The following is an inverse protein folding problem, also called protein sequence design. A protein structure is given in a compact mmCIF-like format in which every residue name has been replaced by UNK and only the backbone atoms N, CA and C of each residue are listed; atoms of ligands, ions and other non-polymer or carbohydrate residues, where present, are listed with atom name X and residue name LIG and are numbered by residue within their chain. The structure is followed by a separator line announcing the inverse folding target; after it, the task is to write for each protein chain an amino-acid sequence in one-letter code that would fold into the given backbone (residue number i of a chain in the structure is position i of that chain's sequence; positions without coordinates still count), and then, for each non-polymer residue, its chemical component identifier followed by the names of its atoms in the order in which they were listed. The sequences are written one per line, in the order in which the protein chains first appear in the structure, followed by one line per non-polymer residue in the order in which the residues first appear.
data_IF_531671856972
#
_entry.id   IF_531671856972
#
_cell.length_a   1.000
_cell.length_b   1.000
_cell.length_c   1.000
_cell.angle_alpha   90.00
_cell.angle_beta   90.00
_cell.angle_gamma   90.00
#
_symmetry.space_group_name_H-M   'P 1'
#
loop_
_entity.id
_entity.type
_entity.pdbx_description
1 polymer ?
#
# COMPACT_ATOMS: atom_id res chain seq x y z
N UNK A 1 41.31 34.02 10.16
CA UNK A 1 42.36 33.71 9.12
C UNK A 1 41.50 33.00 7.86
N UNK A 2 40.77 33.78 7.04
CA UNK A 2 41.64 33.71 5.53
C UNK A 2 40.99 32.50 4.96
N UNK A 3 39.71 32.61 3.83
CA UNK A 3 38.77 31.63 3.03
C UNK A 3 39.84 31.05 1.91
N UNK A 4 39.74 29.68 1.90
CA UNK A 4 40.10 29.22 0.45
C UNK A 4 39.07 27.95 -0.14
N UNK A 5 38.06 29.05 -0.97
CA UNK A 5 38.39 29.09 -2.69
C UNK A 5 37.54 27.28 -3.07
N UNK A 6 36.96 27.16 -3.67
CA UNK A 6 36.52 26.10 -4.44
C UNK A 6 37.01 25.64 -5.75
N UNK A 7 36.94 24.46 -6.02
CA UNK A 7 37.19 23.60 -7.09
C UNK A 7 35.86 22.53 -7.87
N UNK A 8 36.17 22.61 -9.01
CA UNK A 8 35.18 22.70 -9.97
C UNK A 8 35.44 21.58 -10.68
N UNK A 9 35.17 20.48 -10.57
CA UNK A 9 35.38 18.89 -11.25
C UNK A 9 34.30 18.30 -12.33
N UNK A 10 34.21 18.49 -13.61
CA UNK A 10 33.54 18.03 -14.88
C UNK A 10 34.37 16.83 -15.03
N UNK A 11 33.14 15.78 -14.80
CA UNK A 11 33.94 14.68 -15.44
C UNK A 11 32.26 14.18 -15.93
N UNK A 12 31.49 13.79 -17.36
CA UNK A 12 32.19 13.91 -18.35
C UNK A 12 32.10 12.31 -19.07
N UNK A 13 31.30 11.33 -19.19
CA UNK A 13 30.91 10.24 -19.84
C UNK A 13 29.66 10.37 -20.67
N UNK A 14 29.94 10.18 -22.12
CA UNK A 14 29.10 9.64 -23.24
C UNK A 14 28.47 8.37 -23.15
N UNK A 15 27.67 8.32 -23.37
CA UNK A 15 26.71 6.92 -23.71
C UNK A 15 25.83 6.97 -25.07
N UNK A 16 25.88 6.54 -25.74
CA UNK A 16 25.44 6.20 -27.13
C UNK A 16 24.20 5.03 -27.20
N UNK A 17 23.26 5.73 -28.05
CA UNK A 17 22.67 4.50 -28.84
C UNK A 17 21.27 3.53 -28.01
N UNK A 18 20.38 4.01 -28.76
CA UNK A 18 18.82 2.69 -29.55
C UNK A 18 18.51 2.07 -28.92
N UNK A 19 17.44 1.80 -28.60
CA UNK A 19 16.28 1.24 -29.42
C UNK A 19 15.00 1.39 -29.84
N UNK A 20 14.40 1.56 -30.79
CA UNK A 20 13.04 1.54 -31.21
C UNK A 20 12.02 0.13 -31.06
N UNK A 21 11.24 0.10 -30.89
CA UNK A 21 9.63 -0.74 -30.86
C UNK A 21 8.69 0.04 -31.22
N UNK A 22 8.29 -0.19 -33.02
CA UNK A 22 7.06 0.50 -33.44
C UNK A 22 6.42 -0.90 -33.58
N UNK A 23 4.97 -0.85 -33.41
CA UNK A 23 4.33 -1.79 -34.03
C UNK A 23 3.21 -2.69 -33.43
N UNK A 24 1.76 -1.88 -33.75
CA UNK A 24 0.60 -2.29 -33.58
C UNK A 24 0.20 -3.70 -33.94
N UNK A 25 -0.87 -4.27 -33.22
CA UNK A 25 -2.12 -5.32 -34.20
C UNK A 25 -1.43 -6.59 -33.62
N UNK A 26 -2.78 -6.97 -33.20
CA UNK A 26 -3.64 -8.45 -33.03
C UNK A 26 -4.96 -7.41 -32.99
N UNK A 27 -5.85 -7.51 -34.20
CA UNK A 27 -7.30 -7.77 -34.30
C UNK A 27 -7.67 -9.16 -34.19
N UNK A 28 -8.05 -9.85 -33.13
CA UNK A 28 -8.88 -11.03 -33.67
C UNK A 28 -10.63 -10.59 -33.75
N UNK A 29 -10.89 -11.05 -34.47
CA UNK A 29 -12.44 -11.15 -34.51
C UNK A 29 -12.57 -12.23 -34.09
N UNK A 30 -13.56 -12.41 -32.99
CA UNK A 30 -14.63 -13.30 -32.87
C UNK A 30 -15.80 -12.84 -32.48
N UNK A 31 -16.71 -13.15 -33.04
CA UNK A 31 -18.50 -13.15 -33.14
C UNK A 31 -18.47 -14.68 -31.95
N UNK A 32 -18.73 -14.23 -31.00
CA UNK A 32 -19.75 -14.27 -30.00
C UNK A 32 -20.95 -13.95 -29.53
N UNK A 33 -22.43 -14.35 -30.04
CA UNK A 33 -23.82 -14.39 -29.59
C UNK A 33 -24.28 -13.93 -28.34
N UNK A 34 -24.28 -13.53 -27.23
CA UNK A 34 -24.81 -13.17 -26.09
C UNK A 34 -25.16 -14.20 -25.41
N UNK A 35 -25.32 -14.44 -24.47
CA UNK A 35 -26.06 -15.33 -23.27
C UNK A 35 -25.84 -14.94 -21.70
N UNK A 36 -27.16 -14.37 -22.07
CA UNK A 36 -27.11 -13.50 -20.63
C UNK A 36 -27.19 -15.15 -19.51
N UNK A 37 -26.55 -15.08 -18.41
CA UNK A 37 -26.43 -15.58 -17.61
C UNK A 37 -25.94 -15.05 -16.07
N UNK A 38 -27.39 -14.32 -15.45
CA UNK A 38 -27.11 -13.55 -14.12
C UNK A 38 -26.28 -15.17 -12.87
N UNK A 39 -24.98 -14.59 -12.68
CA UNK A 39 -24.19 -15.18 -11.48
C UNK A 39 -23.50 -14.65 -10.12
N UNK A 40 -24.16 -14.84 -9.39
CA UNK A 40 -23.42 -13.81 -7.74
C UNK A 40 -22.07 -13.52 -7.86
N UNK A 41 -21.73 -12.22 -7.85
CA UNK A 41 -20.77 -11.78 -7.42
C UNK A 41 -20.11 -12.57 -6.05
N UNK A 42 -19.49 -13.65 -6.04
CA UNK A 42 -18.87 -14.47 -4.93
C UNK A 42 -17.42 -13.44 -4.65
N UNK A 43 -17.16 -13.21 -3.30
CA UNK A 43 -16.06 -11.96 -3.22
C UNK A 43 -15.09 -13.64 -3.10
N UNK A 44 -14.21 -12.95 -4.35
CA UNK A 44 -13.16 -13.92 -3.82
C UNK A 44 -11.62 -13.49 -3.17
N UNK A 45 -11.99 -13.82 -1.86
CA UNK A 45 -11.13 -14.27 -0.67
C UNK A 45 -10.12 -14.51 -1.38
N UNK A 46 -8.99 -13.86 -1.33
CA UNK A 46 -7.71 -14.31 -1.51
C UNK A 46 -7.58 -14.70 -0.59
N UNK A 47 -7.19 -16.05 -0.87
CA UNK A 47 -6.37 -17.44 0.05
C UNK A 47 -5.48 -17.15 -0.20
N UNK A 48 -3.94 -16.72 0.30
CA UNK A 48 -3.05 -16.96 0.46
C UNK A 48 -2.37 -18.48 1.01
N UNK A 49 -2.21 -19.48 0.56
CA UNK A 49 -2.16 -20.98 0.60
C UNK A 49 -0.67 -20.55 1.63
N UNK A 50 -0.34 -21.18 2.84
CA UNK A 50 0.20 -22.05 3.19
C UNK A 50 1.89 -21.32 3.63
N UNK A 51 1.95 -21.22 4.97
CA UNK A 51 2.55 -21.43 6.01
C UNK A 51 2.28 -20.86 7.44
N UNK A 52 2.34 -21.41 8.59
CA UNK A 52 1.91 -20.95 10.22
C UNK A 52 0.84 -20.27 10.41
N UNK A 53 -0.03 -20.30 11.19
CA UNK A 53 -1.05 -20.04 12.19
C UNK A 53 -0.95 -18.28 12.70
N UNK A 54 -0.01 -17.35 11.31
CA UNK A 54 -0.44 -16.29 11.99
C UNK A 54 -1.53 -15.48 11.90
N UNK A 55 -1.97 -14.96 12.83
CA UNK A 55 -3.22 -13.73 13.36
C UNK A 55 -3.46 -12.98 12.43
N UNK A 56 -3.35 -13.34 11.12
CA UNK A 56 -4.25 -12.21 10.41
C UNK A 56 -5.57 -11.28 10.62
N UNK A 57 -5.54 -10.99 10.08
CA UNK A 57 -7.04 -10.37 10.48
C UNK A 57 -7.67 -9.68 9.21
N UNK A 58 -7.28 -10.07 7.85
CA UNK A 58 -7.81 -10.72 7.07
C UNK A 58 -7.72 -9.26 6.08
N UNK A 59 -6.30 -8.62 6.42
CA UNK A 59 -5.78 -7.78 5.67
C UNK A 59 -4.46 -8.26 4.65
N UNK A 60 -4.08 -6.81 4.31
CA UNK A 60 -2.90 -7.31 3.29
C UNK A 60 -1.87 -6.74 4.35
N UNK A 61 -0.74 -8.16 4.35
CA UNK A 61 0.48 -8.58 5.56
C UNK A 61 1.87 -7.98 4.86
N UNK A 62 2.73 -7.23 5.35
CA UNK A 62 3.68 -7.03 5.02
C UNK A 62 4.82 -6.79 6.17
N UNK A 63 5.94 -8.04 6.39
CA UNK A 63 6.76 -8.53 6.86
C UNK A 63 8.01 -7.93 6.37
N UNK A 64 8.57 -6.93 7.72
CA UNK A 64 9.39 -6.22 7.82
C UNK A 64 10.58 -6.46 8.86
N UNK A 65 11.96 -7.61 8.33
CA UNK A 65 12.56 -7.70 9.95
C UNK A 65 11.54 -8.59 10.80
N UNK A 66 11.46 -7.81 12.04
CA UNK A 66 11.02 -8.28 13.25
C UNK A 66 9.36 -8.10 13.18
N UNK A 67 8.92 -7.11 12.41
CA UNK A 67 8.17 -6.09 12.23
C UNK A 67 6.57 -6.56 11.42
N UNK A 68 5.62 -7.19 11.91
CA UNK A 68 4.13 -7.64 11.25
C UNK A 68 3.38 -6.46 10.77
N UNK A 69 3.24 -5.98 9.88
CA UNK A 69 2.29 -4.64 9.30
C UNK A 69 1.36 -4.91 8.68
N UNK A 70 -0.17 -5.04 9.25
CA UNK A 70 -1.67 -5.54 8.34
C UNK A 70 -2.35 -4.16 8.15
N UNK A 71 -2.62 -4.15 6.57
CA UNK A 71 -3.73 -2.73 6.59
C UNK A 71 -4.39 -3.91 6.19
N UNK A 72 -6.31 -3.54 6.81
CA UNK A 72 -7.82 -3.67 6.77
C UNK A 72 -8.04 -2.44 6.66
N UNK A 73 -8.61 -2.94 4.91
CA UNK A 73 -9.56 -1.83 4.58
C UNK A 73 -11.30 -2.50 4.67
N UNK A 74 -12.17 -1.00 5.23
CA UNK A 74 -13.31 -1.66 5.43
C UNK A 74 -14.28 -0.43 5.07
N UNK A 75 -14.78 -0.63 4.11
CA UNK A 75 -16.03 0.40 3.77
C UNK A 75 -17.17 0.72 4.53
N UNK A 76 -17.59 1.76 4.79
CA UNK A 76 -18.11 2.87 5.38
C UNK A 76 -19.13 3.71 4.98
N UNK A 77 -20.56 3.96 5.79
CA UNK A 77 -21.11 5.47 5.51
C UNK A 77 -20.26 6.31 4.55
N UNK A 78 -19.11 6.39 6.08
CA UNK A 78 -18.29 7.79 6.28
C UNK A 78 -16.87 7.72 5.35
N UNK A 79 -16.64 6.73 4.91
CA UNK A 79 -15.83 6.17 3.97
C UNK A 79 -15.35 5.51 3.93
N UNK A 80 -13.93 5.09 3.91
CA UNK A 80 -13.34 4.04 4.01
C UNK A 80 -12.45 3.79 5.72
N UNK A 81 -12.94 2.90 6.57
CA UNK A 81 -12.05 2.50 7.70
C UNK A 81 -10.73 1.83 7.42
N UNK A 82 -9.37 2.08 7.94
CA UNK A 82 -8.43 1.82 7.80
C UNK A 82 -7.77 1.22 9.05
N UNK A 83 -7.69 0.21 9.38
CA UNK A 83 -7.37 -1.02 10.70
C UNK A 83 -5.75 -0.92 10.08
N UNK A 84 -4.66 -0.24 11.13
CA UNK A 84 -3.56 -1.38 10.40
C UNK A 84 -3.07 -1.95 12.27
N UNK A 85 -2.69 -2.62 11.78
CA UNK A 85 -1.65 -3.40 12.74
C UNK A 85 -0.34 -3.64 12.38
N UNK A 86 0.11 -2.88 13.46
CA UNK A 86 1.68 -2.73 13.59
C UNK A 86 1.98 -3.39 15.28
N UNK A 87 2.66 -4.70 14.29
CA UNK A 87 3.03 -6.02 15.53
C UNK A 87 4.58 -6.16 15.39
N UNK A 88 4.89 -6.96 16.77
CA UNK A 88 6.51 -7.49 16.64
C UNK A 88 6.85 -8.90 17.33
N UNK A 89 7.83 -9.54 17.17
CA UNK A 89 8.04 -10.76 17.00
C UNK A 89 6.91 -11.95 16.69
N UNK A 90 7.12 -13.13 17.36
CA UNK A 90 6.66 -13.89 16.41
C UNK A 90 4.83 -14.34 17.41
N UNK A 91 4.63 -13.98 18.27
CA UNK A 91 3.66 -13.42 19.26
C UNK A 91 2.79 -12.83 18.66
N UNK A 92 3.03 -11.92 17.59
CA UNK A 92 2.91 -10.47 17.14
C UNK A 92 2.06 -9.36 18.25
N UNK A 93 2.91 -9.13 19.14
CA UNK A 93 3.04 -8.18 20.14
C UNK A 93 2.32 -6.94 19.89
N UNK A 94 1.47 -6.19 20.08
CA UNK A 94 1.09 -4.80 19.41
C UNK A 94 2.39 -3.99 19.73
N UNK A 95 2.08 -3.13 18.64
CA UNK A 95 3.48 -1.68 19.25
C UNK A 95 2.53 -0.67 19.08
N UNK A 96 2.07 -0.02 20.73
CA UNK A 96 1.22 1.36 20.98
C UNK A 96 1.75 2.82 20.66
N UNK A 97 3.14 2.84 20.59
CA UNK A 97 3.72 3.86 21.04
C UNK A 97 4.24 4.50 19.75
N UNK A 98 4.11 4.08 18.52
CA UNK A 98 4.47 4.75 17.22
C UNK A 98 3.94 5.38 16.61
N UNK A 99 4.91 6.57 15.76
CA UNK A 99 3.94 7.36 15.09
C UNK A 99 3.71 6.79 13.62
N UNK A 100 1.93 6.54 13.20
CA UNK A 100 1.51 6.43 12.04
C UNK A 100 1.33 7.40 11.51
N UNK A 101 1.41 7.25 10.42
CA UNK A 101 1.00 8.20 8.97
C UNK A 101 0.72 7.59 7.53
N UNK A 102 -0.32 7.66 6.82
CA UNK A 102 -0.39 7.31 5.89
C UNK A 102 -0.32 8.81 4.70
N UNK A 103 -0.17 8.02 3.95
CA UNK A 103 0.03 8.84 2.07
C UNK A 103 -0.77 8.02 1.12
N UNK A 104 -2.37 8.51 0.92
CA UNK A 104 -2.95 7.79 -0.06
C UNK A 104 -2.57 8.44 -1.52
N UNK A 105 -3.21 7.65 -2.32
CA UNK A 105 -3.26 7.76 -3.73
C UNK A 105 -4.44 7.48 -3.75
N UNK A 106 -5.24 8.59 -4.24
CA UNK A 106 -7.04 7.97 -5.01
C UNK A 106 -6.72 7.26 -6.30
N UNK A 107 -7.79 6.97 -6.78
CA UNK A 107 -7.68 6.06 -8.04
C UNK A 107 -7.61 7.62 -9.45
N UNK A 108 -8.13 8.80 -8.72
CA UNK A 108 -7.81 9.97 -10.05
C UNK A 108 -6.64 10.45 -10.05
N UNK A 109 -5.24 10.20 -9.05
CA UNK A 109 -4.49 10.27 -8.61
C UNK A 109 -4.00 11.36 -7.67
N UNK A 110 -4.95 12.07 -7.01
CA UNK A 110 -4.95 12.65 -6.06
C UNK A 110 -4.40 11.97 -5.04
N UNK A 111 -3.69 13.11 -4.08
CA UNK A 111 -2.55 11.90 -2.63
C UNK A 111 -3.32 13.23 -1.49
N UNK A 112 -3.60 12.14 -0.52
CA UNK A 112 -4.16 12.62 0.61
C UNK A 112 -3.58 11.91 2.04
N UNK A 113 -3.01 12.85 2.55
CA UNK A 113 -2.35 12.82 3.98
C UNK A 113 -3.30 12.25 5.49
N UNK A 114 -3.04 11.14 5.84
CA UNK A 114 -3.74 10.59 7.34
C UNK A 114 -2.92 10.30 8.01
N UNK A 115 -3.53 10.50 9.18
CA UNK A 115 -2.74 10.68 10.59
C UNK A 115 -3.47 9.51 11.09
N UNK A 116 -2.92 8.39 11.60
CA UNK A 116 -3.72 7.17 12.69
C UNK A 116 -3.40 7.61 13.90
N UNK A 117 -4.56 7.18 14.58
CA UNK A 117 -4.85 6.92 15.88
C UNK A 117 -4.67 5.38 16.40
N UNK A 118 -3.91 5.33 17.89
CA UNK A 118 -4.34 4.34 18.12
C UNK A 118 -5.45 3.55 18.95
N UNK A 119 -5.86 3.23 18.66
CA UNK A 119 -7.17 2.48 19.56
C UNK A 119 -6.56 1.24 20.44
N UNK A 120 -6.36 1.64 21.77
CA UNK A 120 -6.01 0.63 22.90
C UNK A 120 -6.92 -0.80 22.95
N UNK A 121 -8.21 -0.61 22.88
CA UNK A 121 -9.18 -1.63 22.74
C UNK A 121 -8.88 -2.81 21.52
N UNK A 122 -9.11 -2.16 20.02
CA UNK A 122 -8.59 -3.32 19.31
C UNK A 122 -7.41 -3.29 19.00
N UNK A 123 -6.62 -2.84 19.95
CA UNK A 123 -4.83 -2.93 19.67
C UNK A 123 -4.16 -3.04 18.48
N UNK A 124 -4.89 -1.45 17.54
CA UNK A 124 -4.75 -0.97 16.33
C UNK A 124 -4.56 0.33 16.09
N UNK A 125 -3.89 0.22 15.48
CA UNK A 125 -3.79 2.13 14.36
C UNK A 125 -5.01 2.06 13.78
N UNK A 126 -5.86 3.10 13.59
CA UNK A 126 -6.88 3.50 12.65
C UNK A 126 -6.84 4.69 12.23
N UNK A 127 -7.45 4.61 10.91
CA UNK A 127 -7.89 6.29 9.92
C UNK A 127 -9.05 6.08 9.28
N UNK A 128 -9.69 7.28 9.06
CA UNK A 128 -10.85 7.59 8.55
C UNK A 128 -10.69 7.81 6.93
N UNK A 129 -10.66 7.30 5.62
CA UNK A 129 -10.59 8.00 4.48
C UNK A 129 -12.08 8.60 4.14
N UNK A 130 -12.09 9.81 3.73
CA UNK A 130 -13.53 10.23 3.64
C UNK A 130 -13.77 10.01 2.13
N UNK A 131 -13.42 9.11 1.55
CA UNK A 131 -13.46 8.96 -0.25
C UNK A 131 -14.18 7.92 -0.71
N UNK A 132 -14.73 7.68 -1.59
CA UNK A 132 -15.86 6.73 -1.76
C UNK A 132 -15.64 6.26 -3.34
N UNK A 133 -14.54 7.04 -4.09
CA UNK A 133 -14.74 6.86 -5.48
C UNK A 133 -14.13 5.21 -5.97
N UNK A 134 -15.03 4.89 -6.52
CA UNK A 134 -14.68 3.21 -7.06
C UNK A 134 -12.96 3.54 -7.67
N UNK A 135 -12.58 2.58 -7.19
CA UNK A 135 -10.75 1.92 -7.43
C UNK A 135 -10.15 1.41 -7.20
N UNK A 136 -9.07 1.31 -7.48
CA UNK A 136 -7.62 1.44 -6.89
C UNK A 136 -7.25 2.55 -6.43
N UNK A 137 -6.75 2.20 -4.55
CA UNK A 137 -6.13 3.44 -3.99
C UNK A 137 -4.65 2.87 -3.38
N UNK A 138 -3.71 3.15 -3.93
CA UNK A 138 -2.58 2.97 -3.04
C UNK A 138 -1.93 4.03 -1.92
N UNK A 139 -1.59 3.37 -0.82
CA UNK A 139 -1.62 3.11 0.41
C UNK A 139 0.30 3.05 0.90
N UNK A 140 1.23 4.24 1.11
CA UNK A 140 2.27 4.47 1.49
C UNK A 140 2.02 4.42 3.25
N UNK A 141 2.12 3.83 3.98
CA UNK A 141 2.19 3.70 5.35
C UNK A 141 3.56 4.00 6.14
N UNK A 142 4.17 5.08 6.66
CA UNK A 142 4.92 5.32 7.67
C UNK A 142 4.81 5.07 9.14
N UNK A 143 5.70 4.11 9.47
CA UNK A 143 5.84 4.35 10.86
C UNK A 143 6.91 4.78 11.58
N UNK A 144 6.74 5.61 12.65
CA UNK A 144 8.33 5.29 13.55
C UNK A 144 7.97 5.12 15.06
N UNK A 145 9.08 4.25 15.26
CA UNK A 145 9.20 3.00 16.01
C UNK A 145 10.18 3.74 17.31
N UNK A 146 9.81 4.60 18.07
CA UNK A 146 10.80 5.16 18.71
C UNK A 146 12.52 5.76 17.90
N UNK A 147 12.05 6.22 16.97
CA UNK A 147 13.31 6.53 15.91
C UNK A 147 13.79 5.63 14.88
N UNK A 148 12.82 4.07 15.24
CA UNK A 148 13.13 2.78 13.68
C UNK A 148 12.26 3.64 12.98
N UNK A 149 12.17 3.48 11.88
CA UNK A 149 11.14 3.97 10.49
C UNK A 149 11.00 2.45 10.05
N UNK A 150 9.97 1.89 10.09
CA UNK A 150 9.34 0.83 9.33
C UNK A 150 7.99 1.01 8.31
N UNK A 151 8.10 1.04 6.86
CA UNK A 151 7.46 1.53 6.25
C UNK A 151 6.74 0.54 5.14
N UNK A 152 5.49 0.71 4.87
CA UNK A 152 4.61 -0.54 4.02
C UNK A 152 4.02 0.39 2.90
N UNK A 153 3.87 -0.11 2.05
CA UNK A 153 3.59 -0.20 0.51
C UNK A 153 1.98 -1.01 0.22
N UNK A 154 0.85 -0.54 0.56
CA UNK A 154 -0.31 -1.27 0.15
C UNK A 154 -1.29 -1.20 -1.36
N UNK A 155 -1.77 -1.64 -1.41
CA UNK A 155 -3.11 -1.37 -2.06
C UNK A 155 -4.81 -1.93 -1.75
N UNK A 156 -5.60 -0.99 -1.96
CA UNK A 156 -6.92 -1.62 -2.14
C UNK A 156 -7.85 -1.17 -3.02
N UNK A 157 -9.33 -1.67 -3.13
CA UNK A 157 -10.28 -1.08 -4.38
C UNK A 157 -11.40 -0.99 -3.46
N UNK A 158 -11.87 0.52 -4.22
CA UNK A 158 -13.04 0.44 -2.89
C UNK A 158 -14.61 0.61 -4.28
#
# INVERSE_FOLDING_TARGET
MKSLKASLIVIGTVGLMFLAACGSSTEETETATPLETTTETEATKSTAEGHDSTVSQGGQVIESGLYHLELVSLPEDSGVHLDFFLQTGSDHQAIPDAKVTGQVQLPNGEQKSLDFTYDSEGKHYFAVLPEKATGEYKVVIQTDIKGEKVNGRFSFNQ
#
